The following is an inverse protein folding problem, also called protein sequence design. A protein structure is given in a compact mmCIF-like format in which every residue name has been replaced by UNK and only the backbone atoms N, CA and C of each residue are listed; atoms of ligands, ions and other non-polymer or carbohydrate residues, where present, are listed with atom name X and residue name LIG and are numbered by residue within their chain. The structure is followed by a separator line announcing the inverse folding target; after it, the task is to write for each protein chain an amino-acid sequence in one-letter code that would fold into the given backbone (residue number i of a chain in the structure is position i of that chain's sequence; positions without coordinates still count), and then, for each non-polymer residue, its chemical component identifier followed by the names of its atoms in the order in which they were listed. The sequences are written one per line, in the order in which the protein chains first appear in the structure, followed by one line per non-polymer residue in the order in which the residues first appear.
data_IF_316068820819
#
_entry.id   IF_316068820819
#
_cell.length_a   1.000
_cell.length_b   1.000
_cell.length_c   1.000
_cell.angle_alpha   90.00
_cell.angle_beta   90.00
_cell.angle_gamma   90.00
#
_symmetry.space_group_name_H-M   'P 1'
#
loop_
_entity.id
_entity.type
_entity.pdbx_description
1 polymer ?
#
# COMPACT_ATOMS: atom_id res chain seq x y z
N UNK A 1 11.94 28.57 13.55
CA UNK A 1 11.81 27.21 13.42
C UNK A 1 12.74 26.91 15.05
N UNK A 2 11.76 26.09 15.51
CA UNK A 2 12.61 25.58 17.14
C UNK A 2 13.80 24.87 16.91
N UNK A 3 14.64 24.73 17.64
CA UNK A 3 15.71 23.42 17.73
C UNK A 3 14.86 22.09 17.47
N UNK A 4 13.71 21.80 18.62
CA UNK A 4 12.89 20.46 18.08
C UNK A 4 12.70 19.99 16.58
N UNK A 5 11.97 21.25 16.22
CA UNK A 5 11.07 20.91 14.81
C UNK A 5 12.81 20.41 13.50
N UNK A 6 13.79 21.16 13.69
CA UNK A 6 14.99 21.48 13.36
C UNK A 6 15.69 19.49 13.10
N UNK A 7 15.75 19.02 14.43
CA UNK A 7 16.09 17.81 14.94
C UNK A 7 15.50 16.90 14.21
N UNK A 8 14.32 16.87 14.80
CA UNK A 8 13.55 15.87 14.34
C UNK A 8 12.67 16.04 12.93
N UNK A 9 13.01 17.19 11.58
CA UNK A 9 12.46 16.96 10.24
C UNK A 9 13.87 16.23 9.90
N UNK A 10 14.96 16.14 10.21
CA UNK A 10 16.32 15.93 9.46
C UNK A 10 17.19 14.70 10.41
N UNK A 11 17.64 14.98 11.78
CA UNK A 11 18.62 14.05 12.31
C UNK A 11 17.84 12.84 12.42
N UNK A 12 16.30 12.45 13.52
CA UNK A 12 15.71 11.93 13.92
C UNK A 12 15.33 11.01 12.52
N UNK A 13 14.53 11.72 11.24
CA UNK A 13 14.23 10.97 10.39
C UNK A 13 15.36 10.06 9.56
N UNK A 14 16.57 10.77 9.92
CA UNK A 14 17.51 9.78 8.88
C UNK A 14 17.92 8.47 10.03
N UNK A 15 18.11 8.47 11.64
CA UNK A 15 17.81 7.72 12.21
C UNK A 15 17.27 6.46 11.84
N UNK A 16 16.01 6.92 12.05
CA UNK A 16 14.55 6.19 11.73
C UNK A 16 14.68 5.42 10.46
N UNK A 17 15.21 6.01 9.70
CA UNK A 17 15.30 5.47 8.25
C UNK A 17 16.43 4.75 7.95
N UNK A 18 17.48 4.62 9.00
CA UNK A 18 18.34 3.54 9.15
C UNK A 18 18.00 2.34 9.51
N UNK A 19 17.21 2.33 10.69
CA UNK A 19 16.94 1.39 11.70
C UNK A 19 15.75 0.88 10.68
N UNK A 20 15.26 1.25 9.78
CA UNK A 20 14.44 0.82 8.64
C UNK A 20 15.00 -0.50 7.69
N UNK A 21 15.98 0.53 7.22
CA UNK A 21 17.14 -0.20 6.30
C UNK A 21 17.50 -1.52 6.45
N UNK A 22 18.12 -0.93 7.99
CA UNK A 22 18.69 -2.36 8.52
C UNK A 22 17.43 -3.49 8.65
N UNK A 23 16.41 -3.18 9.50
CA UNK A 23 15.24 -4.21 9.49
C UNK A 23 14.96 -5.07 8.26
N UNK A 24 14.96 -3.75 7.50
CA UNK A 24 14.28 -4.15 5.96
C UNK A 24 15.63 -5.10 5.26
N UNK A 25 16.36 -4.75 5.08
CA UNK A 25 17.72 -5.71 4.68
C UNK A 25 17.76 -7.10 5.04
N UNK A 26 17.84 -7.49 6.80
CA UNK A 26 17.67 -7.86 6.96
C UNK A 26 16.48 -9.28 6.88
N UNK A 27 15.17 -8.93 6.80
CA UNK A 27 14.30 -9.31 6.36
C UNK A 27 14.00 -9.90 5.30
N UNK A 28 14.51 -8.97 4.17
CA UNK A 28 15.00 -9.56 2.80
C UNK A 28 15.82 -10.57 2.66
N UNK A 29 17.13 -10.88 3.65
CA UNK A 29 17.67 -11.26 3.54
C UNK A 29 17.35 -12.94 4.15
N UNK A 30 16.44 -12.89 4.65
CA UNK A 30 15.73 -13.64 5.42
C UNK A 30 14.79 -14.64 4.08
N UNK A 31 13.80 -13.55 3.48
CA UNK A 31 13.03 -13.96 2.57
C UNK A 31 13.48 -14.68 1.45
N UNK A 32 14.82 -13.76 1.09
CA UNK A 32 15.35 -14.66 0.43
C UNK A 32 15.77 -16.52 0.25
N UNK A 33 16.35 -16.76 1.84
CA UNK A 33 16.71 -17.87 1.98
C UNK A 33 15.64 -19.56 1.52
N UNK A 34 14.47 -18.61 1.60
CA UNK A 34 13.25 -19.59 1.31
C UNK A 34 13.17 -19.63 -0.05
N UNK A 35 13.65 -21.45 -0.62
CA UNK A 35 13.60 -21.99 -2.04
C UNK A 35 12.33 -21.91 -2.39
N UNK A 36 11.99 -22.00 -3.49
CA UNK A 36 10.47 -22.46 -4.13
C UNK A 36 11.40 -23.91 -4.60
N UNK A 37 10.28 -24.35 -4.00
CA UNK A 37 9.89 -26.19 -4.20
C UNK A 37 9.79 -26.26 -5.54
N UNK A 38 10.31 -26.65 -6.47
CA UNK A 38 10.24 -27.45 -7.94
C UNK A 38 8.76 -28.36 -7.77
N UNK A 39 7.35 -27.99 -8.68
CA UNK A 39 6.45 -28.41 -8.80
C UNK A 39 6.72 -29.94 -9.28
N UNK A 40 6.72 -31.15 -8.87
CA UNK A 40 6.76 -32.21 -8.94
C UNK A 40 5.53 -32.82 -10.38
N UNK A 41 4.13 -31.93 -10.47
CA UNK A 41 3.61 -32.68 -11.17
C UNK A 41 3.60 -32.27 -12.71
N UNK A 42 2.91 -32.97 -13.81
CA UNK A 42 2.96 -32.80 -15.15
C UNK A 42 2.39 -30.99 -15.14
N UNK A 43 3.39 -30.10 -15.59
CA UNK A 43 2.62 -28.52 -16.32
C UNK A 43 2.01 -29.05 -17.13
N UNK A 44 0.94 -28.64 -16.22
CA UNK A 44 -0.61 -28.13 -17.23
C UNK A 44 -0.35 -26.61 -17.83
N UNK A 45 0.42 -25.86 -17.44
CA UNK A 45 0.67 -24.50 -17.97
C UNK A 45 2.17 -23.85 -17.43
N UNK A 46 1.71 -22.35 -17.92
CA UNK A 46 3.39 -21.93 -17.65
C UNK A 46 3.98 -21.13 -16.54
N UNK A 47 4.46 -22.05 -15.38
CA UNK A 47 4.73 -21.49 -14.30
C UNK A 47 5.04 -19.45 -14.37
N UNK A 48 5.78 -19.07 -15.35
CA UNK A 48 6.25 -17.86 -14.90
C UNK A 48 4.79 -16.76 -15.44
N UNK A 49 4.43 -17.15 -16.18
CA UNK A 49 3.18 -16.48 -17.34
C UNK A 49 1.92 -16.39 -16.04
N UNK A 50 1.99 -17.41 -15.15
CA UNK A 50 1.06 -17.36 -13.81
C UNK A 50 1.55 -16.47 -12.70
N UNK A 51 2.96 -16.44 -12.71
CA UNK A 51 3.89 -15.55 -11.70
C UNK A 51 3.99 -14.11 -12.22
N UNK A 52 3.78 -13.97 -13.34
CA UNK A 52 3.99 -12.13 -14.07
C UNK A 52 2.07 -12.06 -13.77
N UNK A 53 1.32 -12.42 -14.04
CA UNK A 53 0.00 -12.25 -14.03
C UNK A 53 -0.26 -12.14 -12.60
N UNK A 54 -0.28 -13.15 -11.88
CA UNK A 54 -0.42 -12.77 -10.30
C UNK A 54 -0.01 -11.16 -9.83
N UNK A 55 1.30 -10.98 -10.12
CA UNK A 55 2.35 -9.70 -9.70
C UNK A 55 1.64 -8.59 -10.36
N UNK A 56 1.15 -8.32 -11.10
CA UNK A 56 0.55 -7.34 -11.98
C UNK A 56 -0.84 -7.19 -11.43
N UNK A 57 -1.70 -8.06 -10.86
CA UNK A 57 -3.01 -8.24 -9.99
C UNK A 57 -3.36 -7.07 -9.54
N UNK A 58 -2.52 -6.17 -9.35
CA UNK A 58 -3.15 -4.55 -8.54
C UNK A 58 -3.32 -3.87 -9.52
N UNK A 59 -2.58 -4.01 -10.26
CA UNK A 59 -2.74 -3.12 -11.68
C UNK A 59 -4.20 -3.54 -12.37
N UNK A 60 -4.42 -4.91 -12.11
CA UNK A 60 -5.87 -5.34 -13.81
C UNK A 60 -7.25 -5.45 -12.16
N UNK A 61 -7.31 -4.49 -11.92
CA UNK A 61 -8.59 -4.79 -11.02
C UNK A 61 -10.14 -5.30 -11.82
N UNK A 62 -9.93 -5.40 -12.65
CA UNK A 62 -10.78 -6.58 -13.53
C UNK A 62 -10.21 -7.76 -12.97
N UNK A 63 -9.25 -8.27 -12.97
CA UNK A 63 -9.04 -9.85 -12.77
C UNK A 63 -9.42 -9.72 -11.27
N UNK A 64 -9.41 -9.11 -10.30
CA UNK A 64 -10.33 -9.56 -8.80
C UNK A 64 -11.59 -9.37 -8.95
N UNK A 65 -12.00 -10.48 -8.59
CA UNK A 65 -13.71 -10.45 -8.53
C UNK A 65 -14.27 -9.59 -7.03
N UNK A 66 -13.28 -9.53 -6.43
CA UNK A 66 -13.84 -8.12 -5.20
C UNK A 66 -14.10 -6.98 -6.05
N UNK A 67 -13.00 -6.22 -6.31
CA UNK A 67 -12.91 -5.18 -6.97
C UNK A 67 -13.84 -5.00 -8.58
N UNK A 68 -14.05 -6.33 -9.13
CA UNK A 68 -15.40 -5.89 -10.13
C UNK A 68 -16.84 -5.61 -9.68
N UNK A 69 -16.77 -6.66 -8.90
CA UNK A 69 -18.29 -6.71 -7.96
C UNK A 69 -18.35 -5.46 -7.10
N UNK A 70 -17.54 -4.64 -6.51
CA UNK A 70 -17.35 -3.52 -5.93
C UNK A 70 -16.68 -2.34 -6.10
N UNK A 71 -16.47 -1.28 -7.09
CA UNK A 71 -15.66 -0.57 -7.59
C UNK A 71 -14.95 0.38 -6.97
N UNK A 72 -15.47 0.48 -5.71
CA UNK A 72 -15.67 1.79 -4.80
C UNK A 72 -14.55 1.32 -3.53
N UNK A 73 -14.38 0.00 -3.55
CA UNK A 73 -13.32 -0.47 -2.45
C UNK A 73 -11.86 -0.25 -3.41
N UNK A 74 -11.77 -0.50 -4.39
CA UNK A 74 -10.69 0.13 -5.06
C UNK A 74 -9.95 1.31 -5.41
N UNK A 75 -11.37 1.93 -5.87
CA UNK A 75 -11.26 3.53 -6.04
C UNK A 75 -10.60 4.28 -4.00
N UNK A 76 -10.83 3.59 -3.49
CA UNK A 76 -10.68 3.93 -2.47
C UNK A 76 -9.27 3.22 -2.04
N UNK A 77 -8.94 2.11 -1.82
CA UNK A 77 -7.38 1.80 -2.01
C UNK A 77 -6.40 2.59 -2.93
N UNK A 78 -6.84 2.85 -4.14
CA UNK A 78 -5.94 4.11 -5.23
C UNK A 78 -6.22 5.60 -4.25
N UNK A 79 -6.90 6.03 -4.03
CA UNK A 79 -6.51 7.07 -3.14
C UNK A 79 -5.70 7.19 -2.20
N UNK A 80 -6.10 6.21 -1.23
CA UNK A 80 -5.35 6.11 0.14
C UNK A 80 -3.60 5.64 -0.39
N UNK A 81 -3.54 4.85 -1.00
CA UNK A 81 -2.22 4.41 -1.40
C UNK A 81 -1.29 5.53 -2.27
N UNK A 82 -1.85 6.68 -3.37
CA UNK A 82 -1.32 7.88 -3.13
C UNK A 82 -1.05 8.94 -2.51
N UNK A 83 -2.54 9.07 -1.26
CA UNK A 83 -1.84 9.64 -0.13
C UNK A 83 -0.86 9.50 0.76
N UNK A 84 -0.62 8.06 0.95
CA UNK A 84 0.51 7.49 1.26
C UNK A 84 1.68 7.84 0.72
N UNK A 85 1.89 7.77 -0.67
CA UNK A 85 2.87 8.39 -1.88
C UNK A 85 3.25 9.41 -1.40
N UNK A 86 2.22 10.51 -1.40
CA UNK A 86 2.29 11.79 -1.54
C UNK A 86 3.10 11.91 0.09
N UNK A 87 2.55 11.80 0.90
CA UNK A 87 2.72 12.17 2.07
C UNK A 87 4.15 11.98 2.70
N UNK A 88 4.27 10.74 1.96
CA UNK A 88 5.98 10.17 2.04
C UNK A 88 6.93 11.38 1.15
N UNK A 89 6.33 10.95 -0.10
CA UNK A 89 7.31 12.14 -0.48
C UNK A 89 7.65 13.50 -0.02
N UNK A 90 6.50 14.04 0.54
CA UNK A 90 7.07 15.53 1.47
C UNK A 90 7.49 15.31 2.46
N UNK A 91 8.03 14.34 2.97
CA UNK A 91 8.71 14.11 4.18
C UNK A 91 10.21 14.10 3.92
N UNK A 92 10.54 14.07 1.79
CA UNK A 92 11.57 14.72 1.93
C UNK A 92 11.81 16.14 1.21
N UNK A 93 11.14 16.47 0.45
CA UNK A 93 10.77 17.74 0.12
C UNK A 93 10.62 18.56 0.94
N UNK A 94 10.21 19.28 2.10
CA UNK A 94 10.25 19.81 3.37
C UNK A 94 11.52 19.99 3.90
N UNK A 95 12.52 19.02 3.72
CA UNK A 95 13.61 19.37 4.45
C UNK A 95 14.82 19.30 3.40
N UNK A 96 14.63 18.69 1.98
CA UNK A 96 15.75 18.45 1.48
C UNK A 96 15.21 19.88 -0.09
N UNK A 97 14.21 19.66 -0.21
CA UNK A 97 13.60 20.69 -1.43
C UNK A 97 12.79 21.96 -0.95
N UNK A 98 12.71 22.35 -0.02
CA UNK A 98 11.64 23.27 0.74
C UNK A 98 10.91 24.28 -0.49
N UNK A 99 11.43 24.76 -1.64
CA UNK A 99 11.52 25.36 -2.73
C UNK A 99 10.56 25.54 -3.45
N UNK A 100 10.26 23.97 -3.59
CA UNK A 100 8.79 22.98 -4.17
C UNK A 100 7.55 23.81 -3.61
N UNK A 101 7.49 23.66 -2.19
CA UNK A 101 6.19 24.40 -1.17
C UNK A 101 6.02 25.74 -1.53
N UNK A 102 7.21 26.46 -2.40
CA UNK A 102 6.91 28.12 -2.39
C UNK A 102 5.64 27.88 -3.56
N UNK A 103 5.43 27.21 -4.66
CA UNK A 103 4.07 26.96 -5.79
C UNK A 103 2.89 26.40 -5.41
N UNK A 104 2.27 27.58 -4.55
CA UNK A 104 0.88 27.39 -4.35
C UNK A 104 0.01 26.22 -4.68
N UNK A 105 0.10 26.05 -6.61
CA UNK A 105 -0.54 24.77 -7.25
C UNK A 105 0.11 23.77 -6.65
N UNK A 106 1.50 23.33 -6.53
CA UNK A 106 2.15 22.13 -5.79
C UNK A 106 1.62 22.29 -4.30
N UNK A 107 1.52 23.22 -3.32
CA UNK A 107 1.10 22.87 -1.86
C UNK A 107 -0.35 22.28 -2.80
N UNK A 108 -1.26 22.72 -3.14
CA UNK A 108 -2.75 22.68 -3.33
C UNK A 108 -2.79 21.49 -3.32
N UNK A 109 -2.17 20.62 -4.45
CA UNK A 109 -1.93 19.71 -5.68
C UNK A 109 -1.73 18.46 -4.30
N UNK A 110 -0.62 18.50 -3.59
CA UNK A 110 -0.50 17.51 -2.11
C UNK A 110 -0.93 17.83 -1.36
N UNK A 111 -2.06 18.94 -0.72
CA UNK A 111 -3.14 18.79 0.03
C UNK A 111 -4.28 17.93 -0.58
N UNK A 112 -4.75 18.25 -1.39
CA UNK A 112 -5.91 17.57 -2.12
C UNK A 112 -6.15 16.39 -1.88
N UNK A 113 -4.61 15.43 -2.60
CA UNK A 113 -4.33 14.33 -2.40
C UNK A 113 -4.14 13.66 -1.37
N UNK A 114 -3.40 14.08 -0.24
CA UNK A 114 -3.46 14.32 1.50
C UNK A 114 -4.82 13.91 2.14
N UNK A 115 -5.89 14.91 1.85
CA UNK A 115 -6.99 14.99 1.91
C UNK A 115 -8.18 14.28 1.21
N UNK A 116 -7.86 13.54 0.18
CA UNK A 116 -8.63 12.33 -0.59
C UNK A 116 -8.10 11.23 0.56
N UNK A 117 -6.97 11.05 0.93
CA UNK A 117 -6.64 10.28 1.50
C UNK A 117 -6.90 9.60 3.06
N UNK A 118 -7.04 10.89 3.93
CA UNK A 118 -7.15 11.31 4.95
C UNK A 118 -9.06 11.04 4.80
N UNK A 119 -9.43 11.17 4.03
CA UNK A 119 -10.86 11.24 4.22
C UNK A 119 -11.48 9.21 3.58
N UNK A 120 -10.72 9.05 2.92
CA UNK A 120 -11.10 7.57 2.28
C UNK A 120 -10.22 6.51 4.24
N UNK A 121 -9.49 7.38 4.91
CA UNK A 121 -8.68 7.00 6.58
C UNK A 121 -9.88 6.33 7.32
N UNK A 122 -10.86 7.64 6.99
CA UNK A 122 -11.99 7.70 8.21
C UNK A 122 -12.81 7.36 7.57
N UNK A 123 -13.75 6.88 6.32
CA UNK A 123 -14.71 6.00 5.69
C UNK A 123 -14.21 4.53 6.35
N UNK A 124 -13.03 4.01 6.56
CA UNK A 124 -12.02 2.96 6.13
C UNK A 124 -12.24 2.37 7.87
N UNK A 125 -12.00 3.40 8.70
CA UNK A 125 -12.41 3.55 10.18
C UNK A 125 -13.60 3.50 10.37
N UNK A 126 -15.00 4.01 10.26
CA UNK A 126 -15.67 4.22 10.43
C UNK A 126 -16.42 3.09 9.57
N UNK A 127 -16.40 2.52 8.83
CA UNK A 127 -16.84 1.04 8.21
C UNK A 127 -15.90 -0.45 9.35
N UNK A 128 -14.88 -0.08 9.60
CA UNK A 128 -14.54 -1.35 10.33
C UNK A 128 -15.27 -1.32 11.89
N UNK A 129 -15.52 0.43 12.13
CA UNK A 129 -15.93 0.13 13.79
C UNK A 129 -17.47 -0.45 13.88
N UNK A 130 -18.27 -0.25 12.32
CA UNK A 130 -19.55 -0.51 12.43
C UNK A 130 -20.19 -1.71 11.96
N UNK A 131 -19.27 -1.99 11.02
CA UNK A 131 -19.23 -3.85 10.11
C UNK A 131 -19.21 -4.89 11.11
N UNK A 132 -20.26 -5.38 11.45
CA UNK A 132 -20.54 -6.66 12.28
C UNK A 132 -18.70 -7.66 11.42
N UNK A 133 -19.24 -8.11 10.91
CA UNK A 133 -18.00 -9.10 9.61
C UNK A 133 -16.77 -8.52 9.96
N UNK A 134 -16.36 -7.28 9.58
CA UNK A 134 -14.86 -6.61 9.79
C UNK A 134 -14.47 -6.40 11.48
N UNK A 135 -15.53 -5.92 12.07
CA UNK A 135 -15.14 -6.61 13.43
C UNK A 135 -14.79 -7.80 14.51
N UNK A 136 -15.11 -8.54 13.47
CA UNK A 136 -14.63 -9.85 14.45
C UNK A 136 -13.53 -10.56 13.57
N UNK A 137 -12.92 -9.97 12.32
CA UNK A 137 -11.86 -10.19 11.77
C UNK A 137 -10.88 -9.44 12.34
N UNK A 138 -11.38 -8.31 12.70
CA UNK A 138 -10.15 -6.49 12.94
C UNK A 138 -8.89 -7.27 14.20
N UNK A 139 -7.88 -7.39 14.08
CA UNK A 139 -6.68 -7.47 14.99
C UNK A 139 -6.53 -6.20 16.02
N UNK A 140 -6.10 -5.53 17.04
CA UNK A 140 -5.94 -4.17 17.80
C UNK A 140 -4.89 -3.05 16.21
N UNK A 141 -4.22 -4.12 15.75
CA UNK A 141 -3.43 -3.15 14.78
C UNK A 141 -4.08 -3.01 13.84
N UNK A 142 -5.48 -3.51 13.49
CA UNK A 142 -6.24 -3.11 12.23
C UNK A 142 -6.48 -1.38 12.78
N UNK A 143 -6.73 -1.79 13.71
CA UNK A 143 -7.35 0.16 14.02
C UNK A 143 -6.24 1.19 14.56
N UNK A 144 -5.24 0.64 15.18
CA UNK A 144 -4.20 1.31 15.37
C UNK A 144 -3.91 2.18 14.59
N UNK A 145 -3.04 0.90 13.54
CA UNK A 145 -2.34 1.39 12.33
C UNK A 145 -3.62 2.28 11.56
N UNK A 146 -4.57 2.32 11.55
CA UNK A 146 -5.22 3.20 10.22
C UNK A 146 -5.54 4.56 11.40
N UNK A 147 -5.79 4.35 12.59
CA UNK A 147 -6.07 5.81 12.94
C UNK A 147 -4.61 6.91 13.40
N UNK A 148 -3.38 5.86 13.33
CA UNK A 148 -2.36 6.69 13.02
C UNK A 148 -2.10 7.12 11.80
N UNK A 149 -2.16 6.89 10.66
CA UNK A 149 -2.42 7.03 8.92
C UNK A 149 -3.09 8.21 9.17
N UNK A 150 -4.78 8.17 9.79
CA UNK A 150 -5.76 9.24 9.63
C UNK A 150 -4.87 10.16 10.12
N UNK A 151 -4.38 10.45 11.53
CA UNK A 151 -3.77 11.30 12.22
C UNK A 151 -2.46 12.14 11.68
N UNK A 152 -1.91 11.20 10.93
CA UNK A 152 -0.77 11.43 9.96
C UNK A 152 -0.76 12.36 8.60
N UNK A 153 -1.87 12.09 8.18
CA UNK A 153 -2.59 12.48 6.75
C UNK A 153 -3.04 14.05 7.28
N UNK A 154 -4.16 14.34 8.37
CA UNK A 154 -4.28 15.15 9.24
C UNK A 154 -3.01 16.71 9.21
N UNK A 155 -1.73 15.82 9.82
CA UNK A 155 -0.87 16.82 10.15
C UNK A 155 -0.12 16.96 9.04
N UNK A 156 -0.26 16.01 7.90
CA UNK A 156 0.53 16.05 6.33
C UNK A 156 -0.28 17.34 6.01
N UNK A 157 -1.60 17.57 5.58
CA UNK A 157 -2.31 18.27 5.22
C UNK A 157 -2.01 19.64 5.59
N UNK A 158 -1.65 20.05 6.99
CA UNK A 158 -1.57 21.10 7.44
C UNK A 158 0.25 21.44 7.56
N UNK A 159 1.38 20.45 7.43
CA UNK A 159 2.78 20.57 7.37
C UNK A 159 2.90 20.76 5.80
N UNK A 160 2.12 20.52 4.67
CA UNK A 160 2.74 20.68 3.16
C UNK A 160 2.97 22.33 2.96
N UNK A 161 2.56 23.12 3.39
CA UNK A 161 2.52 24.94 3.63
C UNK A 161 4.01 24.86 3.59
N UNK A 162 4.51 24.53 4.52
CA UNK A 162 5.99 24.53 4.95
C UNK A 162 6.37 25.89 5.74
N UNK A 163 5.15 26.17 6.69
CA UNK A 163 5.29 27.96 7.51
C UNK A 163 5.36 27.45 9.13
N UNK A 164 6.89 27.29 9.31
CA UNK A 164 6.69 26.83 10.34
C UNK A 164 6.78 28.04 11.48
N UNK A 165 6.52 29.28 10.98
CA UNK A 165 6.75 30.06 11.89
C UNK A 165 4.85 29.80 12.32
N UNK A 166 3.70 29.46 11.42
CA UNK A 166 2.14 29.16 11.66
C UNK A 166 1.90 27.79 11.74
N UNK A 167 2.76 26.69 11.96
CA UNK A 167 2.14 25.40 11.77
C UNK A 167 3.58 24.62 12.20
N UNK A 168 4.03 24.84 13.04
CA UNK A 168 5.11 24.52 14.12
C UNK A 168 4.15 23.17 14.56
N UNK A 169 3.25 23.12 15.01
CA UNK A 169 2.98 21.65 15.99
C UNK A 169 2.37 21.05 14.98
N UNK A 170 2.12 20.86 14.02
CA UNK A 170 1.59 20.31 12.90
C UNK A 170 2.67 19.29 12.36
N UNK A 171 3.43 20.77 12.43
CA UNK A 171 5.28 20.13 11.71
C UNK A 171 5.96 18.66 12.47
N UNK A 172 6.05 19.18 13.89
CA UNK A 172 6.16 18.57 14.38
C UNK A 172 5.13 17.09 14.85
N UNK A 173 4.03 17.14 14.67
CA UNK A 173 3.02 16.00 14.92
C UNK A 173 3.76 15.50 13.61
N UNK A 174 3.98 15.68 12.11
CA UNK A 174 4.13 14.82 10.53
C UNK A 174 5.38 14.21 10.72
N UNK A 175 6.34 15.58 10.87
CA UNK A 175 7.87 14.46 11.40
C UNK A 175 7.57 13.31 12.96
N UNK A 176 7.12 13.52 13.85
CA UNK A 176 7.09 12.50 14.62
C UNK A 176 6.43 11.17 14.58
N UNK A 177 5.49 11.13 13.83
CA UNK A 177 4.45 10.21 13.32
C UNK A 177 5.20 9.60 12.16
N UNK A 178 6.17 10.28 11.43
CA UNK A 178 6.76 9.73 10.20
C UNK A 178 8.12 8.60 10.92
N UNK A 179 8.85 9.57 12.07
CA UNK A 179 9.71 8.92 12.65
C UNK A 179 8.85 7.57 13.43
N UNK A 180 8.37 7.71 13.76
CA UNK A 180 7.29 6.66 14.78
C UNK A 180 7.00 5.69 13.25
N UNK A 181 6.43 5.83 12.59
CA UNK A 181 6.32 4.57 11.41
C UNK A 181 7.74 4.51 10.45
N UNK A 182 8.19 4.50 10.46
CA UNK A 182 9.79 4.06 10.31
C UNK A 182 10.35 3.30 11.05
N UNK A 183 10.06 3.32 12.38
CA UNK A 183 10.53 2.32 13.41
C UNK A 183 9.02 1.02 13.31
N UNK A 184 8.44 1.58 13.55
CA UNK A 184 6.74 0.42 13.76
C UNK A 184 6.24 0.10 12.41
N UNK A 185 6.47 0.18 11.14
CA UNK A 185 5.82 -0.16 9.99
C UNK A 185 6.47 -1.87 9.90
N UNK A 186 7.96 -1.66 10.50
CA UNK A 186 8.26 -3.32 10.17
C UNK A 186 7.75 -4.41 10.88
N UNK A 187 7.04 -3.88 12.15
CA UNK A 187 6.38 -4.89 13.12
C UNK A 187 4.66 -4.74 12.94
N UNK A 188 4.05 -4.15 12.00
CA UNK A 188 3.03 -4.22 12.17
C UNK A 188 2.39 -4.39 10.53
N UNK A 189 1.05 -4.22 10.37
CA UNK A 189 0.44 -4.68 9.23
C UNK A 189 0.78 -3.96 7.94
N UNK A 190 1.10 -3.04 8.49
CA UNK A 190 1.91 -2.13 7.09
C UNK A 190 2.86 -2.89 6.25
N UNK A 191 3.42 -3.21 6.84
CA UNK A 191 5.13 -4.28 6.19
C UNK A 191 4.18 -4.97 4.81
N UNK A 192 2.86 -5.14 4.63
CA UNK A 192 2.94 -6.25 3.83
C UNK A 192 3.30 -5.93 2.13
N UNK A 193 3.54 -4.70 2.12
CA UNK A 193 4.07 -4.01 0.58
C UNK A 193 5.23 -5.05 0.61
N UNK A 194 6.25 -5.40 1.59
CA UNK A 194 7.49 -5.83 1.59
C UNK A 194 7.19 -7.64 0.88
N UNK A 195 5.73 -7.87 1.65
CA UNK A 195 5.31 -9.63 1.32
C UNK A 195 4.72 -9.63 -0.16
N UNK A 196 4.37 -8.45 -0.44
CA UNK A 196 3.75 -8.93 -1.85
C UNK A 196 3.94 -9.43 -2.83
N UNK A 197 5.49 -9.30 -3.23
CA UNK A 197 6.16 -9.57 -4.14
C UNK A 197 6.28 -10.96 -4.43
N UNK A 198 7.08 -11.04 -3.07
CA UNK A 198 6.85 -12.53 -2.47
C UNK A 198 5.85 -13.69 -2.68
N UNK A 199 4.46 -13.37 -1.87
CA UNK A 199 3.46 -13.96 -2.16
C UNK A 199 2.70 -14.39 -3.52
N UNK A 200 2.72 -13.42 -3.86
CA UNK A 200 2.50 -13.34 -5.55
C UNK A 200 3.15 -14.13 -6.63
N UNK A 201 4.57 -14.27 -6.37
CA UNK A 201 5.18 -14.74 -7.25
C UNK A 201 5.25 -16.16 -6.60
N UNK A 202 4.86 -16.92 -5.76
CA UNK A 202 4.89 -17.95 -5.19
C UNK A 202 3.44 -18.56 -6.10
N UNK A 203 2.52 -17.79 -5.11
CA UNK A 203 1.27 -18.41 -5.98
C UNK A 203 0.89 -18.10 -7.66
N UNK A 204 1.45 -17.41 -8.20
CA UNK A 204 1.07 -17.35 -9.19
C UNK A 204 1.90 -18.16 -10.14
N UNK A 205 3.25 -18.61 -9.76
CA UNK A 205 3.94 -20.14 -10.03
C UNK A 205 3.20 -21.00 -10.20
N UNK A 206 2.65 -21.23 -8.84
CA UNK A 206 2.08 -22.07 -8.41
C UNK A 206 0.54 -23.10 -9.50
N UNK A 207 -0.23 -21.90 -9.21
CA UNK A 207 -1.44 -21.57 -10.31
C UNK A 207 -1.20 -21.81 -11.49
N UNK A 208 -0.11 -21.11 -12.15
CA UNK A 208 0.35 -21.38 -13.64
C UNK A 208 0.86 -22.58 -13.90
N UNK A 209 1.74 -23.22 -12.98
CA UNK A 209 2.34 -24.66 -13.51
C UNK A 209 0.92 -25.57 -13.27
N UNK A 210 -0.25 -25.27 -13.04
CA UNK A 210 -1.60 -25.93 -13.00
C UNK A 210 -2.34 -25.75 -13.84
N UNK A 211 -2.07 -25.14 -14.96
CA UNK A 211 -2.79 -23.93 -16.58
C UNK A 211 -4.29 -23.20 -16.03
N UNK A 212 -3.76 -22.45 -14.31
CA UNK A 212 -5.19 -21.74 -13.35
C UNK A 212 -4.80 -20.50 -14.01
N UNK A 213 -3.96 -19.93 -14.19
CA UNK A 213 -3.36 -18.66 -14.41
C UNK A 213 -2.50 -18.78 -15.76
N UNK A 214 -2.58 -17.27 -16.22
CA UNK A 214 -3.63 -16.68 -16.59
C UNK A 214 -4.97 -17.25 -16.85
N UNK A 215 -6.21 -17.33 -16.39
CA UNK A 215 -7.09 -17.77 -16.89
C UNK A 215 -7.57 -17.94 -18.10
N UNK A 216 -7.39 -19.03 -18.95
CA UNK A 216 -7.79 -19.44 -20.20
C UNK A 216 -8.88 -18.53 -20.86
N UNK A 217 -8.54 -17.15 -21.70
CA UNK A 217 -9.57 -16.92 -22.32
C UNK A 217 -10.91 -17.85 -22.61
N UNK A 218 -12.08 -17.88 -22.61
CA UNK A 218 -13.13 -18.49 -22.43
C UNK A 218 -13.75 -18.72 -24.17
N UNK A 219 -12.77 -19.58 -24.89
CA UNK A 219 -13.21 -19.88 -25.77
C UNK A 219 -13.95 -20.93 -25.33
N UNK A 220 -15.22 -21.13 -25.54
CA UNK A 220 -15.94 -21.99 -25.15
C UNK A 220 -15.71 -23.03 -26.33
N UNK A 221 -15.50 -24.56 -26.00
CA UNK A 221 -15.40 -25.22 -27.40
C UNK A 221 -16.61 -25.51 -27.56
N UNK A 222 -16.95 -24.75 -28.82
CA UNK A 222 -18.41 -24.73 -29.81
C UNK A 222 -18.86 -26.37 -29.95
N UNK A 223 -18.25 -26.86 -29.92
CA UNK A 223 -18.86 -28.56 -30.00
C UNK A 223 -19.76 -29.11 -28.81
N UNK A 224 -20.52 -28.11 -28.01
CA UNK A 224 -21.26 -28.67 -27.01
C UNK A 224 -22.43 -27.13 -27.50
N UNK A 225 -22.65 -26.95 -28.77
CA UNK A 225 -23.90 -26.21 -29.56
C UNK A 225 -24.48 -26.86 -30.42
N UNK A 226 -23.40 -27.69 -30.94
CA UNK A 226 -24.04 -28.56 -31.96
C UNK A 226 -25.39 -30.19 -31.91
N UNK A 227 -25.04 -29.83 -30.30
CA UNK A 227 -25.89 -31.14 -30.17
C UNK A 227 -27.24 -30.69 -29.70
N UNK A 228 -27.35 -29.61 -29.44
CA UNK A 228 -29.02 -29.27 -29.08
C UNK A 228 -29.92 -28.59 -29.75
N UNK A 229 -29.61 -28.61 -31.20
CA UNK A 229 -30.51 -28.49 -32.26
C UNK A 229 -31.11 -29.70 -33.75
N UNK A 230 -30.94 -31.04 -32.54
CA UNK A 230 -31.53 -32.33 -33.34
C UNK A 230 -32.29 -32.70 -31.53
N UNK A 231 -33.19 -32.20 -31.41
CA UNK A 231 -34.33 -32.82 -30.59
C UNK A 231 -35.92 -32.24 -31.19
#
# INVERSE_FOLDING_TARGET
MSDLLRILENEVQIAALVFLAVVYTTRLIWLFRFRTRKERTIAAGRASAGAGYSLMNVAMPWAMESTRKRPGLYAQFVFFHLGVATAITATFIIPYAPGLFKVRAVVFLFQIVIAAAFLVGLLRLVRRLTNPVLRQISSPDDYFSLILLVLWFAAGMLAVPNEPERTEWPLILFFGLTAFFLVYVPFSKICHYLYYPFTRFYLGRSLGHRGAFPPAGTKRPEARRAGENQA
#
